data_IF_834227906307
#
_entry.id   IF_834227906307
#
_cell.length_a   1.000
_cell.length_b   1.000
_cell.length_c   1.000
_cell.angle_alpha   90.00
_cell.angle_beta   90.00
_cell.angle_gamma   90.00
#
_symmetry.space_group_name_H-M   'P 1'
#
loop_
_entity.id
_entity.type
_entity.pdbx_description
1 polymer ?
#
# COMPACT_ATOMS: atom_id res chain seq x y z
N UNK A 1 -24.96 27.65 2.94
CA UNK A 1 -23.37 27.91 2.71
C UNK A 1 -23.00 26.68 3.55
N UNK A 2 -22.62 25.42 2.87
CA UNK A 2 -22.18 24.29 3.37
C UNK A 2 -20.70 25.14 4.52
N UNK A 3 -20.37 24.59 5.57
CA UNK A 3 -18.82 24.92 6.42
C UNK A 3 -18.06 24.14 5.79
N UNK A 4 -16.88 24.77 5.49
CA UNK A 4 -15.62 23.25 5.02
C UNK A 4 -15.37 22.69 6.36
N UNK A 5 -15.18 21.58 5.31
CA UNK A 5 -14.97 20.47 6.19
C UNK A 5 -13.81 20.22 7.05
N UNK A 6 -13.77 20.82 8.06
CA UNK A 6 -11.95 20.62 9.48
C UNK A 6 -11.17 19.95 8.70
N UNK A 7 -10.13 20.78 8.16
CA UNK A 7 -8.96 19.84 7.85
C UNK A 7 -8.18 19.44 9.13
N UNK A 8 -7.93 18.16 8.84
CA UNK A 8 -6.99 17.61 10.18
C UNK A 8 -5.59 17.74 10.05
N UNK A 9 -4.74 17.75 11.16
CA UNK A 9 -3.64 17.69 11.09
C UNK A 9 -2.76 16.53 11.43
N UNK A 10 -1.31 16.32 11.07
CA UNK A 10 -0.72 14.80 11.42
C UNK A 10 -0.55 14.68 13.21
N UNK A 11 -0.71 15.90 13.75
CA UNK A 11 -0.27 15.90 15.55
C UNK A 11 -1.86 15.62 16.02
N UNK A 12 -2.86 16.33 15.29
CA UNK A 12 -4.39 15.81 15.62
C UNK A 12 -4.36 14.15 15.96
N UNK A 13 -3.84 13.64 14.29
CA UNK A 13 -4.52 12.27 14.19
C UNK A 13 -3.27 11.63 15.08
N UNK A 14 -2.49 12.06 15.30
CA UNK A 14 -1.30 11.15 16.69
C UNK A 14 -1.71 11.13 17.41
N UNK A 15 -2.70 11.89 17.97
CA UNK A 15 -3.53 12.09 19.58
C UNK A 15 -4.50 11.27 19.30
N UNK A 16 -5.32 10.62 18.28
CA UNK A 16 -6.00 9.58 18.46
C UNK A 16 -5.79 7.99 19.12
N UNK A 17 -7.06 8.11 19.66
CA UNK A 17 -6.95 6.60 20.49
C UNK A 17 -5.78 5.34 19.80
N UNK A 18 -5.19 4.47 20.35
CA UNK A 18 -5.27 2.94 19.36
C UNK A 18 -6.05 2.56 20.43
N UNK A 19 -7.60 2.28 19.58
CA UNK A 19 -8.54 1.78 19.64
C UNK A 19 -9.16 0.64 18.86
N UNK A 20 -7.45 -0.11 18.06
CA UNK A 20 -7.33 -0.91 17.00
C UNK A 20 -7.81 -0.40 15.57
N UNK A 21 -8.51 1.16 15.44
CA UNK A 21 -8.68 1.46 13.98
C UNK A 21 -7.28 1.80 13.39
N UNK A 22 -7.47 1.75 12.41
CA UNK A 22 -6.20 2.73 11.47
C UNK A 22 -6.75 4.03 10.98
N UNK A 23 -5.90 4.55 11.20
CA UNK A 23 -5.94 6.12 11.19
C UNK A 23 -4.83 6.78 10.10
N UNK A 24 -5.38 7.63 8.74
CA UNK A 24 -4.53 8.05 7.95
C UNK A 24 -5.07 9.39 7.72
N UNK A 25 -4.03 10.15 6.98
CA UNK A 25 -4.75 11.55 7.17
C UNK A 25 -3.68 11.99 5.74
N UNK A 26 -4.56 12.11 5.06
CA UNK A 26 -4.45 12.07 3.26
C UNK A 26 -5.16 13.82 3.15
N UNK A 27 -4.08 14.40 2.64
CA UNK A 27 -4.61 15.74 1.89
C UNK A 27 -5.68 16.52 3.18
N UNK A 28 -5.46 16.25 4.53
CA UNK A 28 -6.02 16.71 5.55
C UNK A 28 -7.68 16.57 5.43
N UNK A 29 -7.54 15.13 4.64
CA UNK A 29 -8.90 14.63 5.32
C UNK A 29 -8.33 13.09 6.00
N UNK A 30 -9.54 13.28 7.22
CA UNK A 30 -9.07 12.12 8.21
C UNK A 30 -9.65 10.77 7.65
N UNK A 31 -8.87 9.65 6.99
CA UNK A 31 -9.77 8.07 7.03
C UNK A 31 -9.48 7.44 8.26
N UNK A 32 -10.48 6.31 8.70
CA UNK A 32 -11.13 5.48 9.68
C UNK A 32 -11.34 4.49 9.14
N UNK A 33 -10.39 3.78 9.54
CA UNK A 33 -10.09 1.94 9.18
C UNK A 33 -10.68 1.12 9.89
N UNK A 34 -11.54 0.41 9.95
CA UNK A 34 -11.82 -0.99 11.32
C UNK A 34 -10.94 -2.28 10.74
N UNK A 35 -10.59 -2.63 11.78
CA UNK A 35 -9.52 -3.65 11.41
C UNK A 35 -10.11 -4.49 10.24
N UNK A 36 -9.07 -5.37 9.63
CA UNK A 36 -9.20 -6.37 8.64
C UNK A 36 -10.71 -7.64 8.57
N UNK A 37 -10.46 -7.58 7.58
CA UNK A 37 -11.44 -9.37 7.75
C UNK A 37 -10.72 -10.47 7.74
N UNK A 38 -10.84 -11.73 7.93
CA UNK A 38 -9.57 -12.79 7.78
C UNK A 38 -9.43 -12.64 5.75
N UNK A 39 -10.56 -12.75 5.65
CA UNK A 39 -9.92 -13.18 4.05
C UNK A 39 -9.38 -11.97 3.28
N UNK A 40 -9.25 -11.06 4.04
CA UNK A 40 -8.01 -9.59 3.94
C UNK A 40 -6.56 -10.26 4.16
N UNK A 41 -6.55 -11.16 5.82
CA UNK A 41 -5.04 -11.24 6.24
C UNK A 41 -4.74 -12.56 5.79
N UNK A 42 -5.82 -13.48 5.17
CA UNK A 42 -5.18 -14.45 4.54
C UNK A 42 -4.35 -13.89 2.86
N UNK A 43 -5.05 -13.13 2.57
CA UNK A 43 -4.69 -13.06 0.85
C UNK A 43 -2.85 -12.13 1.22
N UNK A 44 -3.34 -11.09 2.16
CA UNK A 44 -2.27 -10.27 2.65
C UNK A 44 -0.88 -11.18 2.88
N UNK A 45 -0.82 -12.09 3.91
CA UNK A 45 0.12 -13.08 4.46
C UNK A 45 0.45 -13.87 3.17
N UNK A 46 -0.28 -14.73 2.60
CA UNK A 46 0.36 -15.32 1.50
C UNK A 46 1.05 -14.55 0.42
N UNK A 47 0.45 -12.87 -0.31
CA UNK A 47 1.42 -11.98 -0.82
C UNK A 47 2.41 -11.49 -0.15
N UNK A 48 2.66 -11.59 0.95
CA UNK A 48 3.61 -10.71 1.55
C UNK A 48 4.68 -12.00 1.91
N UNK A 49 4.55 -12.94 2.31
CA UNK A 49 5.70 -14.13 2.01
C UNK A 49 6.24 -14.34 0.84
N UNK A 50 5.72 -14.43 -0.34
CA UNK A 50 5.87 -14.31 -2.11
C UNK A 50 7.00 -13.27 -1.99
N UNK A 51 6.30 -11.88 -1.63
CA UNK A 51 7.28 -10.87 -1.91
C UNK A 51 8.49 -10.69 -1.09
N UNK A 52 8.17 -11.42 0.05
CA UNK A 52 9.63 -11.09 1.48
C UNK A 52 10.42 -12.14 0.65
N UNK A 53 10.48 -13.26 -0.08
CA UNK A 53 11.32 -14.38 -0.88
C UNK A 53 11.68 -13.43 -1.67
N UNK A 54 11.16 -12.97 -3.03
CA UNK A 54 11.64 -12.57 -4.18
C UNK A 54 12.51 -11.05 -3.87
N UNK A 55 11.78 -10.36 -2.70
CA UNK A 55 12.73 -9.46 -2.50
C UNK A 55 13.99 -9.29 -1.66
N UNK A 56 14.29 -10.16 -1.15
CA UNK A 56 15.21 -10.40 -0.87
C UNK A 56 16.43 -11.20 -1.49
N UNK A 57 16.28 -12.41 -2.23
CA UNK A 57 16.84 -12.98 -2.93
C UNK A 57 17.50 -12.15 -4.03
N UNK A 58 16.52 -11.34 -4.44
CA UNK A 58 17.13 -10.09 -5.59
C UNK A 58 17.53 -8.51 -5.04
N UNK A 59 17.39 -8.27 -3.42
CA UNK A 59 18.48 -7.29 -2.98
C UNK A 59 17.75 -6.53 -3.41
N UNK A 60 16.26 -6.24 -3.71
CA UNK A 60 15.60 -5.12 -3.86
C UNK A 60 15.24 -4.53 -2.74
N UNK A 61 15.32 -4.57 -1.64
CA UNK A 61 15.11 -4.06 -0.06
C UNK A 61 14.19 -4.88 0.55
N UNK A 62 13.20 -4.02 1.45
CA UNK A 62 12.30 -4.44 2.30
C UNK A 62 11.01 -4.85 2.32
N UNK A 63 10.47 -5.45 2.69
CA UNK A 63 9.48 -5.91 2.42
C UNK A 63 8.44 -5.50 3.83
N UNK A 64 7.87 -4.52 4.21
CA UNK A 64 7.16 -3.57 5.43
C UNK A 64 5.78 -4.07 5.26
N UNK A 65 4.90 -4.19 6.39
CA UNK A 65 3.70 -4.53 6.70
C UNK A 65 3.41 -3.34 8.01
N UNK A 66 1.56 -3.37 7.88
CA UNK A 66 1.14 -2.62 9.05
C UNK A 66 1.76 -2.43 10.57
N UNK A 67 2.62 -1.16 11.17
CA UNK A 67 2.12 -0.35 10.97
C UNK A 67 3.29 0.81 10.53
N UNK A 68 3.79 -0.03 9.16
CA UNK A 68 4.72 1.17 7.99
C UNK A 68 3.84 2.53 7.58
N UNK A 69 4.40 3.33 7.55
CA UNK A 69 3.79 4.32 7.05
C UNK A 69 4.59 5.31 6.05
N UNK A 70 3.55 5.82 5.02
CA UNK A 70 4.61 6.65 4.00
C UNK A 70 4.04 8.39 4.31
N UNK A 71 4.72 8.87 4.63
CA UNK A 71 4.78 10.50 5.09
C UNK A 71 5.00 11.55 3.67
N UNK A 72 4.02 12.16 3.31
CA UNK A 72 4.69 13.03 2.47
C UNK A 72 3.74 13.93 2.34
N UNK A 73 4.42 15.38 2.14
CA UNK A 73 3.28 16.51 1.98
C UNK A 73 2.07 16.95 3.51
N UNK A 74 2.96 16.78 4.71
CA UNK A 74 1.64 16.66 5.36
C UNK A 74 0.73 15.79 5.80
N UNK A 75 0.68 14.22 4.84
CA UNK A 75 -0.01 13.23 5.01
C UNK A 75 0.86 11.84 5.37
N UNK A 76 -0.15 11.24 5.77
CA UNK A 76 0.36 10.09 6.39
C UNK A 76 -0.09 9.07 5.95
N UNK A 77 -0.26 8.07 5.09
CA UNK A 77 -0.73 6.57 5.12
C UNK A 77 -0.26 5.13 5.18
N UNK A 78 -0.77 4.71 5.63
CA UNK A 78 -0.11 2.97 6.37
C UNK A 78 -0.62 2.30 5.35
N UNK A 79 0.21 1.66 4.39
CA UNK A 79 -0.64 0.62 3.60
C UNK A 79 -0.16 -0.71 4.10
N UNK A 80 -1.19 -1.48 3.43
CA UNK A 80 -1.33 -3.07 3.73
C UNK A 80 0.04 -3.84 3.24
N UNK A 81 0.87 -3.38 2.42
CA UNK A 81 2.27 -3.74 2.15
C UNK A 81 3.14 -2.60 1.23
N UNK A 82 4.39 -2.66 1.47
CA UNK A 82 5.67 -1.61 0.41
C UNK A 82 6.48 -2.52 0.16
N UNK A 83 7.10 -2.49 -1.03
CA UNK A 83 8.53 -2.60 -0.97
C UNK A 83 9.23 -1.13 -0.87
N UNK A 84 10.14 -1.11 -0.03
CA UNK A 84 10.96 -0.16 -0.21
C UNK A 84 12.64 -0.29 -0.82
N UNK A 85 13.23 0.39 -1.34
CA UNK A 85 14.70 0.23 -1.75
C UNK A 85 15.53 0.28 -0.75
N UNK A 86 15.82 -0.51 0.53
CA UNK A 86 16.40 -0.14 1.95
C UNK A 86 17.30 -1.27 1.90
N UNK A 87 18.93 -0.60 1.57
CA UNK A 87 19.62 -1.70 1.85
C UNK A 87 20.02 -2.52 3.28
N UNK A 88 20.48 -3.49 3.51
CA UNK A 88 20.46 -4.55 4.68
C UNK A 88 21.25 -3.50 5.40
N UNK A 89 21.31 -3.53 6.71
CA UNK A 89 21.76 -2.36 7.58
C UNK A 89 21.57 -1.50 7.61
N UNK A 90 20.97 -0.66 6.77
CA UNK A 90 20.35 1.19 6.93
C UNK A 90 19.48 0.83 8.25
N UNK A 91 19.60 1.47 8.93
CA UNK A 91 18.52 2.13 9.97
C UNK A 91 17.80 3.11 9.91
N UNK A 92 17.42 4.04 9.67
CA UNK A 92 16.99 4.96 9.81
C UNK A 92 15.43 5.05 11.13
N UNK A 93 15.78 6.41 11.22
CA UNK A 93 14.72 6.44 12.49
C UNK A 93 13.02 7.45 11.86
N UNK A 94 13.19 7.53 11.22
CA UNK A 94 12.06 8.71 10.30
C UNK A 94 11.67 7.80 8.92
N UNK A 95 10.26 8.02 8.85
CA UNK A 95 10.18 7.17 7.58
C UNK A 95 10.28 8.16 6.47
N UNK A 96 10.24 9.54 6.50
CA UNK A 96 10.22 10.10 5.41
C UNK A 96 11.72 10.69 4.88
N UNK A 97 12.81 10.17 5.51
CA UNK A 97 14.02 9.58 5.53
C UNK A 97 14.50 8.43 4.45
N UNK A 98 13.20 7.67 4.27
CA UNK A 98 13.64 6.06 3.30
C UNK A 98 12.94 6.90 2.08
N UNK A 99 13.91 6.28 0.93
CA UNK A 99 13.48 6.17 -0.30
C UNK A 99 12.27 6.09 -0.61
N UNK A 100 11.44 6.71 -1.56
CA UNK A 100 9.93 6.20 -1.92
C UNK A 100 9.89 4.49 -2.39
N UNK A 101 8.90 4.09 -1.67
CA UNK A 101 8.79 2.49 -2.26
C UNK A 101 8.50 2.23 -3.84
N UNK A 102 9.34 1.36 -3.96
CA UNK A 102 9.09 0.30 -5.37
C UNK A 102 7.43 -0.40 -5.59
N UNK A 103 7.01 -0.77 -4.72
CA UNK A 103 5.31 -0.89 -4.66
C UNK A 103 4.94 -0.92 -3.33
N UNK A 104 3.70 -0.30 -3.74
CA UNK A 104 2.35 -0.41 -2.48
C UNK A 104 1.49 -1.03 -2.86
N UNK A 105 0.80 -2.34 -1.85
CA UNK A 105 -0.41 -3.02 -1.91
C UNK A 105 -1.33 -2.50 -0.83
N UNK A 106 -2.39 -2.47 -1.64
CA UNK A 106 -3.98 -2.77 -0.63
C UNK A 106 -4.89 -3.85 -1.42
N UNK A 107 -5.40 -4.36 -0.04
CA UNK A 107 -6.34 -4.84 -0.30
C UNK A 107 -7.85 -4.42 -0.13
N UNK A 108 -8.21 -4.49 -0.79
CA UNK A 108 -9.94 -3.57 -0.78
C UNK A 108 -10.76 -4.10 0.30
N UNK A 109 -11.52 -3.32 0.89
CA UNK A 109 -12.71 -4.08 1.73
C UNK A 109 -13.68 -3.01 1.00
N UNK A 110 -15.16 -3.29 1.34
CA UNK A 110 -16.34 -2.24 0.72
C UNK A 110 -16.46 -0.96 1.22
N UNK A 111 -15.94 -0.47 2.14
CA UNK A 111 -15.97 0.34 3.15
C UNK A 111 -14.78 1.38 2.40
N UNK A 112 -13.83 0.89 1.68
CA UNK A 112 -12.28 1.40 1.40
C UNK A 112 -12.19 1.70 -0.06
N UNK A 113 -12.86 1.00 -0.62
CA UNK A 113 -12.63 1.11 -2.36
C UNK A 113 -12.61 2.05 -3.28
N UNK A 114 -12.95 3.10 -2.82
CA UNK A 114 -13.18 4.70 -3.30
C UNK A 114 -12.01 5.44 -2.72
N UNK A 115 -11.90 5.25 -1.37
CA UNK A 115 -10.25 5.70 -1.01
C UNK A 115 -9.13 5.31 -1.12
N UNK A 116 -9.08 3.97 -1.59
CA UNK A 116 -8.11 3.19 -2.26
C UNK A 116 -7.79 3.36 -3.67
N UNK A 117 -9.11 3.70 -4.26
CA UNK A 117 -8.77 3.45 -6.25
C UNK A 117 -8.67 5.37 -6.47
N UNK A 118 -8.99 6.29 -5.22
CA UNK A 118 -9.13 7.64 -5.87
C UNK A 118 -8.09 8.09 -5.06
N UNK A 119 -8.00 8.47 -3.59
CA UNK A 119 -7.74 9.19 -2.49
C UNK A 119 -5.72 8.90 -2.57
N UNK A 120 -6.21 7.38 -2.35
CA UNK A 120 -4.67 6.96 -2.35
C UNK A 120 -4.03 6.93 -3.34
N UNK A 121 -4.60 6.46 -4.24
CA UNK A 121 -4.21 6.42 -5.37
C UNK A 121 -3.27 7.62 -6.11
N UNK A 122 -4.09 8.71 -5.91
CA UNK A 122 -3.06 10.53 -5.91
C UNK A 122 -2.34 10.69 -4.97
N UNK A 123 -2.22 10.30 -4.20
CA UNK A 123 -1.08 10.36 -3.38
C UNK A 123 0.30 9.70 -3.61
N UNK A 124 -0.31 8.27 -3.64
CA UNK A 124 1.05 7.04 -3.41
C UNK A 124 1.27 7.52 -5.38
N UNK A 125 1.14 7.76 -5.90
CA UNK A 125 1.56 8.27 -7.35
C UNK A 125 3.00 9.55 -6.86
N UNK A 126 2.32 10.54 -6.06
CA UNK A 126 2.82 12.01 -5.87
C UNK A 126 3.43 11.75 -4.98
N UNK A 127 3.59 10.52 -3.88
CA UNK A 127 5.11 10.30 -3.03
C UNK A 127 6.19 9.21 -3.88
N UNK A 128 6.09 9.30 -4.94
CA UNK A 128 7.10 8.65 -5.62
C UNK A 128 6.84 7.65 -5.87
N UNK A 129 5.69 6.55 -5.43
CA UNK A 129 6.01 4.52 -5.36
C UNK A 129 5.68 4.43 -6.89
N UNK A 130 6.68 3.84 -7.17
CA UNK A 130 6.98 3.47 -8.78
C UNK A 130 6.07 2.29 -9.01
N UNK A 131 5.31 1.63 -7.88
CA UNK A 131 4.03 0.59 -8.46
C UNK A 131 3.13 0.67 -7.61
N UNK A 132 1.60 0.70 -7.81
CA UNK A 132 0.61 0.54 -7.26
C UNK A 132 0.06 -0.37 -6.90
N UNK A 133 -0.54 -1.68 -6.47
CA UNK A 133 -1.58 -2.66 -6.54
C UNK A 133 -2.54 -2.55 -5.47
N UNK A 134 -3.85 -2.64 -6.23
CA UNK A 134 -5.24 -2.65 -5.21
C UNK A 134 -5.95 -4.23 -6.28
N UNK A 135 -5.59 -4.77 -4.83
CA UNK A 135 -6.16 -6.18 -4.78
C UNK A 135 -7.98 -6.08 -4.59
N UNK A 136 -8.40 -6.23 -5.36
CA UNK A 136 -10.16 -6.88 -5.36
C UNK A 136 -10.53 -8.75 -5.13
N UNK A 137 -10.48 -8.72 -3.65
CA UNK A 137 -10.45 -10.31 -3.13
C UNK A 137 -12.04 -10.39 -3.73
N UNK A 138 -13.40 -9.67 -3.70
CA UNK A 138 -14.61 -10.55 -4.30
C UNK A 138 -14.13 -10.69 -5.86
N UNK A 139 -13.98 -9.59 -6.55
CA UNK A 139 -13.38 -9.98 -8.56
C UNK A 139 -12.50 -11.12 -8.65
N UNK A 140 -11.68 -11.43 -7.29
CA UNK A 140 -9.84 -12.07 -8.10
C UNK A 140 -9.64 -11.46 -8.75
N UNK A 141 -9.27 -9.85 -8.63
CA UNK A 141 -8.24 -9.36 -9.56
C UNK A 141 -7.02 -8.42 -8.97
N UNK A 142 -6.23 -8.28 -9.84
CA UNK A 142 -5.50 -6.94 -9.12
C UNK A 142 -5.10 -5.72 -10.07
N UNK A 143 -5.27 -4.25 -10.01
CA UNK A 143 -5.76 -3.63 -10.69
C UNK A 143 -3.95 -3.00 -10.23
N UNK A 144 -3.41 -2.59 -10.99
CA UNK A 144 -1.92 -2.43 -11.16
C UNK A 144 -2.20 -0.23 -12.28
N UNK A 145 -1.48 0.38 -11.23
CA UNK A 145 -1.33 1.41 -11.12
C UNK A 145 0.23 2.01 -11.10
N UNK A 146 0.22 2.51 -12.54
CA UNK A 146 1.49 3.59 -12.44
C UNK A 146 1.78 4.89 -12.62
N UNK A 147 2.37 5.65 -12.64
CA UNK A 147 2.32 7.04 -12.93
C UNK A 147 2.64 7.48 -14.61
N UNK A 148 1.62 8.03 -14.85
CA UNK A 148 1.50 7.95 -16.53
C UNK A 148 1.30 6.72 -17.44
N UNK A 149 0.86 5.94 -17.00
CA UNK A 149 0.24 5.01 -17.70
C UNK A 149 -1.08 4.42 -17.06
N UNK A 150 -2.05 3.96 -18.05
CA UNK A 150 -3.42 3.41 -17.88
C UNK A 150 -3.20 2.21 -17.13
N UNK A 151 -4.37 2.31 -16.48
CA UNK A 151 -4.52 1.15 -15.40
C UNK A 151 -4.56 -0.08 -16.19
N UNK A 152 -4.11 -1.26 -15.43
CA UNK A 152 -4.20 -2.82 -16.05
C UNK A 152 -4.63 -3.57 -15.14
N UNK A 153 -5.77 -4.32 -15.49
CA UNK A 153 -6.67 -5.02 -14.62
C UNK A 153 -5.92 -6.98 -14.87
N UNK A 154 -5.68 -7.37 -13.83
CA UNK A 154 -5.07 -9.17 -14.11
C UNK A 154 -5.82 -9.93 -13.49
N UNK A 155 -6.65 -11.08 -14.14
CA UNK A 155 -7.35 -11.64 -13.49
C UNK A 155 -6.67 -12.99 -13.12
N UNK A 156 -6.03 -14.02 -13.72
CA UNK A 156 -5.00 -14.72 -14.47
C UNK A 156 -3.70 -14.92 -13.97
N UNK A 157 -2.45 -14.05 -14.37
CA UNK A 157 -1.30 -14.16 -13.71
C UNK A 157 -1.06 -12.68 -13.63
N UNK A 158 -0.09 -12.32 -12.60
CA UNK A 158 0.64 -10.87 -12.53
C UNK A 158 1.82 -10.74 -12.41
N UNK A 159 2.65 -10.46 -13.20
CA UNK A 159 3.67 -10.17 -13.07
C UNK A 159 4.91 -8.66 -13.06
N UNK A 160 5.25 -8.86 -11.69
CA UNK A 160 5.85 -7.84 -11.26
C UNK A 160 7.42 -7.54 -12.07
N UNK A 161 7.94 -6.79 -12.84
CA UNK A 161 9.28 -6.90 -13.07
C UNK A 161 10.09 -6.13 -12.54
N UNK A 162 10.11 -5.81 -11.35
CA UNK A 162 11.16 -5.51 -10.32
C UNK A 162 12.70 -5.79 -11.20
N UNK A 163 12.44 -6.98 -11.52
CA UNK A 163 13.78 -7.23 -11.98
C UNK A 163 13.70 -7.76 -13.74
N UNK A 164 13.95 -7.33 -14.47
CA UNK A 164 13.59 -7.96 -16.22
C UNK A 164 14.19 -9.12 -16.05
N UNK A 165 15.37 -9.69 -15.80
CA UNK A 165 15.36 -11.01 -16.37
C UNK A 165 15.07 -12.21 -15.38
N UNK A 166 14.36 -11.80 -14.32
CA UNK A 166 13.73 -12.63 -13.30
C UNK A 166 12.10 -12.10 -12.64
N UNK A 167 11.33 -11.69 -13.72
CA UNK A 167 10.14 -11.21 -13.15
C UNK A 167 9.83 -11.91 -12.21
N UNK A 168 8.80 -11.45 -11.10
CA UNK A 168 7.43 -12.10 -9.93
C UNK A 168 6.71 -12.46 -10.87
N UNK A 169 5.99 -13.57 -10.74
CA UNK A 169 5.16 -14.29 -11.64
C UNK A 169 3.92 -15.02 -10.65
N UNK A 170 2.83 -14.05 -10.16
CA UNK A 170 1.31 -14.16 -9.43
C UNK A 170 0.70 -15.10 -10.11
N UNK A 171 0.35 -15.93 -9.59
CA UNK A 171 -0.98 -16.87 -10.09
C UNK A 171 -2.03 -16.03 -9.28
N UNK A 172 -3.42 -15.95 -9.82
CA UNK A 172 -4.16 -15.11 -9.45
C UNK A 172 -5.18 -16.25 -8.33
N UNK A 173 -5.16 -17.17 -8.79
CA UNK A 173 -5.89 -18.76 -8.25
C UNK A 173 -5.28 -18.89 -6.93
N UNK A 174 -4.30 -19.05 -6.70
CA UNK A 174 -3.43 -19.24 -5.71
C UNK A 174 -3.02 -18.19 -4.94
N UNK A 175 -3.27 -16.88 -5.13
CA UNK A 175 -3.26 -15.71 -4.27
C UNK A 175 -4.25 -15.66 -3.44
N UNK A 176 -5.76 -15.81 -4.43
CA UNK A 176 -7.30 -15.67 -3.51
C UNK A 176 -7.65 -16.62 -3.08
N UNK A 177 -7.33 -17.95 -3.36
CA UNK A 177 -7.68 -19.08 -2.55
C UNK A 177 -8.35 -19.58 -3.71
#
# INVERSE_FOLDING_TARGET
MSMPAKAWTLEEVHRLPDDGNKYELIRGELFVTPPPSVDHEEVLARLNAILTGYVERHGLGRVYHPRAVIRFEGSEAEPDLMVRPVALGVHGNAWEELPPPRLVVEVLSPTTRRRDLVNKREYYLDAGVGEYWVLDGERREVRVIRRGESDVVVRDSLVWRAVVAEPLVLDMVALFG
#
